data_IF_808992021062
#
_entry.id   IF_808992021062
#
_cell.length_a   1.000
_cell.length_b   1.000
_cell.length_c   1.000
_cell.angle_alpha   90.00
_cell.angle_beta   90.00
_cell.angle_gamma   90.00
#
_symmetry.space_group_name_H-M   'P 1'
#
loop_
_entity.id
_entity.type
_entity.pdbx_description
1 polymer ?
#
# COMPACT_ATOMS: atom_id res chain seq x y z
N UNK A 1 14.31 -52.19 17.49
CA UNK A 1 13.50 -53.34 16.83
C UNK A 1 12.12 -52.13 16.39
N UNK A 2 11.41 -52.75 15.31
CA UNK A 2 10.47 -53.10 14.83
C UNK A 2 9.94 -51.44 13.38
N UNK A 3 9.97 -52.61 12.22
CA UNK A 3 9.52 -51.70 11.20
C UNK A 3 7.74 -52.07 11.56
N UNK A 4 7.28 -50.92 10.37
CA UNK A 4 5.97 -51.34 9.58
C UNK A 4 6.24 -49.68 8.62
N UNK A 5 6.00 -49.90 7.43
CA UNK A 5 5.57 -50.77 6.43
C UNK A 5 4.09 -50.93 6.01
N UNK A 6 3.68 -49.76 4.92
CA UNK A 6 3.10 -50.23 4.13
C UNK A 6 1.17 -49.93 3.67
N UNK A 7 1.32 -49.33 2.13
CA UNK A 7 -0.18 -49.43 1.93
C UNK A 7 -0.81 -47.87 1.74
N UNK A 8 -0.96 -47.55 0.12
CA UNK A 8 -0.83 -48.03 -1.08
C UNK A 8 -2.67 -48.27 -1.10
N UNK A 9 -3.32 -46.79 -2.05
CA UNK A 9 -4.35 -47.63 -2.31
C UNK A 9 -4.94 -46.39 -3.54
N UNK A 10 -4.55 -46.89 -4.85
CA UNK A 10 -5.55 -46.66 -5.96
C UNK A 10 -6.57 -46.68 -6.24
N UNK A 11 -7.25 -45.57 -6.61
CA UNK A 11 -8.56 -45.66 -6.55
C UNK A 11 -9.10 -45.56 -8.20
N UNK A 12 -9.30 -46.34 -9.31
CA UNK A 12 -9.44 -46.11 -10.61
C UNK A 12 -10.63 -44.99 -10.91
N UNK A 13 -10.52 -44.26 -11.84
CA UNK A 13 -11.60 -43.30 -12.88
C UNK A 13 -12.79 -44.09 -13.00
N UNK A 14 -13.86 -43.37 -12.99
CA UNK A 14 -14.69 -44.04 -14.87
C UNK A 14 -16.17 -43.29 -14.50
N UNK A 15 -16.67 -43.03 -15.89
CA UNK A 15 -17.86 -42.29 -15.58
C UNK A 15 -18.28 -41.05 -15.83
N UNK A 16 -17.91 -40.33 -17.31
CA UNK A 16 -18.87 -40.05 -18.70
C UNK A 16 -20.18 -39.94 -18.32
N UNK A 17 -20.77 -38.76 -18.81
CA UNK A 17 -21.83 -38.26 -19.49
C UNK A 17 -22.85 -37.71 -18.50
N UNK A 18 -23.35 -35.94 -18.95
CA UNK A 18 -24.82 -35.69 -19.69
C UNK A 18 -24.23 -34.35 -20.48
N UNK A 19 -24.60 -34.48 -21.14
CA UNK A 19 -24.65 -32.84 -22.04
C UNK A 19 -26.25 -32.24 -21.66
N UNK A 20 -25.87 -31.14 -21.13
CA UNK A 20 -27.56 -30.26 -21.18
C UNK A 20 -27.17 -28.37 -21.41
N UNK A 21 -27.68 -28.60 -22.85
CA UNK A 21 -27.31 -27.57 -23.69
C UNK A 21 -28.32 -26.48 -22.36
N UNK A 22 -28.39 -25.84 -21.99
CA UNK A 22 -29.02 -24.46 -21.89
C UNK A 22 -28.35 -23.02 -22.48
N UNK A 23 -29.49 -23.39 -23.41
CA UNK A 23 -29.61 -22.53 -24.34
C UNK A 23 -30.36 -20.99 -23.34
N UNK A 24 -28.90 -20.31 -22.72
CA UNK A 24 -29.13 -18.54 -22.05
C UNK A 24 -28.84 -17.60 -23.54
N UNK A 25 -30.33 -17.04 -23.95
CA UNK A 25 -30.22 -15.69 -25.02
C UNK A 25 -30.72 -15.12 -24.05
N UNK A 26 -29.26 -13.63 -24.70
CA UNK A 26 -29.21 -12.59 -24.38
C UNK A 26 -28.75 -11.53 -23.25
N UNK A 27 -27.41 -11.51 -23.74
CA UNK A 27 -26.73 -10.09 -23.63
C UNK A 27 -25.60 -9.81 -23.83
N UNK A 28 -25.88 -9.06 -25.70
CA UNK A 28 -24.50 -8.28 -25.92
C UNK A 28 -24.43 -7.39 -25.07
N UNK A 29 -23.73 -7.49 -24.23
CA UNK A 29 -23.10 -6.81 -23.60
C UNK A 29 -21.57 -6.18 -24.11
N UNK A 30 -22.19 -5.33 -25.58
CA UNK A 30 -21.02 -4.61 -26.45
C UNK A 30 -20.08 -3.43 -25.59
N UNK A 31 -19.30 -3.77 -24.52
CA UNK A 31 -18.83 -3.31 -23.68
C UNK A 31 -17.56 -3.68 -24.05
N UNK A 32 -16.64 -3.23 -24.82
CA UNK A 32 -15.29 -3.62 -24.69
C UNK A 32 -15.20 -2.61 -24.06
N UNK A 33 -14.77 -3.03 -22.58
CA UNK A 33 -14.03 -2.47 -21.38
C UNK A 33 -12.35 -2.78 -22.36
N UNK A 34 -12.37 -1.73 -22.69
CA UNK A 34 -11.03 -1.01 -23.19
C UNK A 34 -9.87 -1.27 -21.42
N UNK A 35 -8.96 -2.21 -21.60
CA UNK A 35 -8.42 -2.95 -20.51
C UNK A 35 -7.38 -1.44 -20.02
N UNK A 36 -7.87 -0.74 -18.91
CA UNK A 36 -7.07 0.51 -18.43
C UNK A 36 -5.75 -0.27 -18.82
N UNK A 37 -4.74 1.01 -19.41
CA UNK A 37 -3.02 0.62 -19.39
C UNK A 37 -2.79 -0.02 -18.34
N UNK A 38 -2.31 -1.54 -18.08
CA UNK A 38 -1.81 -2.15 -17.32
C UNK A 38 -0.44 -1.44 -16.92
N UNK A 39 -0.64 -1.17 -15.29
CA UNK A 39 0.30 0.21 -14.87
C UNK A 39 1.95 -0.86 -14.90
N UNK A 40 2.42 -0.48 -16.14
CA UNK A 40 4.14 -0.70 -16.58
C UNK A 40 4.51 -0.18 -15.16
N UNK A 41 5.23 -1.68 -14.59
CA UNK A 41 6.56 -1.26 -13.43
C UNK A 41 7.61 -1.00 -13.97
N UNK A 42 7.92 0.57 -13.69
CA UNK A 42 9.34 0.81 -14.43
C UNK A 42 10.84 0.07 -13.44
N UNK A 43 11.79 -0.39 -14.16
CA UNK A 43 12.67 -0.98 -13.85
C UNK A 43 13.57 0.05 -13.18
N UNK A 44 14.64 -0.30 -12.20
CA UNK A 44 15.13 0.72 -10.76
C UNK A 44 16.22 1.44 -11.72
N UNK A 45 16.56 1.33 -13.20
CA UNK A 45 17.48 2.09 -13.86
C UNK A 45 16.60 3.02 -15.03
N UNK A 46 15.50 3.21 -14.67
CA UNK A 46 14.05 4.24 -15.11
C UNK A 46 13.43 4.73 -14.36
N UNK A 47 14.14 6.20 -14.48
CA UNK A 47 13.34 6.99 -13.64
C UNK A 47 11.84 7.53 -13.89
N UNK A 48 11.43 7.41 -13.18
CA UNK A 48 9.60 8.31 -13.40
C UNK A 48 9.88 9.45 -14.25
N UNK A 49 8.29 9.58 -14.87
CA UNK A 49 8.01 10.78 -15.33
C UNK A 49 8.48 12.07 -14.54
N UNK A 50 9.13 13.34 -15.09
CA UNK A 50 9.55 14.45 -14.46
C UNK A 50 8.37 14.62 -13.52
N UNK A 51 6.88 15.13 -13.91
CA UNK A 51 6.35 15.69 -13.09
C UNK A 51 4.79 14.41 -13.40
N UNK A 52 4.31 14.43 -11.85
CA UNK A 52 3.46 14.01 -11.38
C UNK A 52 2.00 14.18 -12.25
N UNK A 53 0.65 13.28 -12.14
CA UNK A 53 0.48 12.36 -11.40
C UNK A 53 1.46 11.19 -11.52
N UNK A 54 1.57 10.04 -10.93
CA UNK A 54 2.26 9.19 -10.97
C UNK A 54 1.58 7.41 -11.14
N UNK A 55 1.85 6.55 -11.48
CA UNK A 55 1.06 5.45 -11.13
C UNK A 55 2.13 4.68 -9.67
N UNK A 56 1.86 3.86 -9.39
CA UNK A 56 2.83 2.88 -8.30
C UNK A 56 3.16 2.46 -8.95
N UNK A 57 3.40 1.89 -10.43
CA UNK A 57 4.24 1.22 -10.52
C UNK A 57 5.28 2.09 -11.08
N UNK A 58 5.14 3.19 -11.55
CA UNK A 58 6.12 4.34 -11.57
C UNK A 58 6.95 4.44 -9.91
N UNK A 59 6.97 4.40 -9.18
CA UNK A 59 7.56 4.81 -8.24
C UNK A 59 7.77 3.78 -6.94
N UNK A 60 7.60 2.60 -7.35
CA UNK A 60 7.87 1.11 -7.00
C UNK A 60 9.45 1.24 -6.93
N UNK A 61 10.23 1.07 -7.57
CA UNK A 61 11.74 1.29 -7.57
C UNK A 61 12.40 2.93 -7.40
N UNK A 62 11.45 3.81 -7.39
CA UNK A 62 11.63 5.38 -7.26
C UNK A 62 10.94 5.68 -6.01
N UNK A 63 10.91 5.38 -4.49
CA UNK A 63 9.78 5.46 -3.72
C UNK A 63 9.62 6.98 -2.96
N UNK A 64 11.42 7.36 -2.87
CA UNK A 64 11.67 8.48 -2.60
C UNK A 64 10.99 9.85 -3.67
N UNK A 65 11.15 9.69 -4.76
CA UNK A 65 10.46 10.84 -5.54
C UNK A 65 8.89 11.44 -5.46
N UNK A 66 8.44 10.66 -4.59
CA UNK A 66 6.99 11.21 -4.01
C UNK A 66 6.62 12.31 -3.47
N UNK A 67 7.39 12.57 -2.98
CA UNK A 67 7.89 13.81 -2.22
C UNK A 67 9.19 14.55 -2.79
N UNK A 68 8.84 16.09 -3.25
CA UNK A 68 9.65 16.62 -3.75
C UNK A 68 10.59 17.52 -2.46
N UNK A 69 11.47 18.33 -2.98
CA UNK A 69 12.51 18.74 -1.58
C UNK A 69 11.35 20.17 -0.88
N UNK A 70 10.56 20.81 -2.19
CA UNK A 70 10.11 21.54 -1.50
C UNK A 70 8.92 21.16 -0.06
N UNK A 71 7.90 19.76 -0.77
CA UNK A 71 7.39 19.33 0.27
C UNK A 71 7.67 18.87 1.59
N UNK A 72 9.10 18.24 1.31
CA UNK A 72 9.63 17.81 2.82
C UNK A 72 10.11 19.24 3.10
N UNK A 73 10.83 20.47 2.47
CA UNK A 73 11.07 21.22 3.43
C UNK A 73 9.72 21.83 3.97
N UNK A 74 8.99 22.37 3.51
CA UNK A 74 7.35 22.74 3.86
C UNK A 74 6.90 21.72 4.98
N UNK A 75 7.26 20.15 5.14
CA UNK A 75 6.95 19.21 5.91
C UNK A 75 7.78 19.25 7.82
N UNK A 76 9.18 20.15 7.23
CA UNK A 76 10.38 19.87 8.23
C UNK A 76 11.02 18.52 8.11
N UNK A 77 10.77 18.07 7.23
CA UNK A 77 11.84 16.73 6.51
C UNK A 77 13.19 17.03 6.16
N UNK A 78 14.25 16.35 6.24
CA UNK A 78 15.10 15.94 5.38
C UNK A 78 15.05 15.16 3.79
N UNK A 79 15.76 15.94 2.99
CA UNK A 79 15.69 14.85 1.68
C UNK A 79 17.50 14.36 1.67
N UNK A 80 17.14 13.64 0.28
CA UNK A 80 15.69 13.15 -0.39
C UNK A 80 15.29 12.05 0.22
N UNK A 81 15.74 11.37 1.27
CA UNK A 81 15.19 10.35 2.39
C UNK A 81 15.66 9.06 1.64
N UNK A 82 15.66 7.41 2.34
CA UNK A 82 16.22 6.16 2.67
C UNK A 82 14.76 5.33 2.12
N UNK A 83 16.14 5.14 0.74
CA UNK A 83 15.26 4.17 -0.18
C UNK A 83 15.17 2.47 0.13
N UNK A 84 14.40 1.57 -0.01
CA UNK A 84 14.91 -0.05 0.28
C UNK A 84 13.71 -0.37 -1.20
N UNK A 85 14.16 -0.73 -2.62
CA UNK A 85 13.83 -1.57 -3.38
C UNK A 85 13.87 -2.57 -3.21
N UNK A 86 13.47 -3.41 -4.20
CA UNK A 86 13.25 -5.40 -4.80
C UNK A 86 14.45 -5.53 -4.74
N UNK A 87 14.78 -6.41 -4.21
CA UNK A 87 14.19 -7.67 -4.02
C UNK A 87 12.74 -7.49 -2.69
N UNK A 88 13.09 -6.55 -1.52
CA UNK A 88 12.87 -6.39 -0.39
C UNK A 88 11.24 -5.65 -0.99
N UNK A 89 10.99 -5.38 0.40
CA UNK A 89 9.03 -4.39 0.25
C UNK A 89 10.09 -3.44 0.07
N UNK A 90 9.07 -2.16 -1.78
CA UNK A 90 9.16 -1.44 -1.41
C UNK A 90 9.51 0.08 -0.42
N UNK A 91 9.64 0.48 -0.06
CA UNK A 91 9.54 1.63 0.27
C UNK A 91 10.73 3.21 0.37
N UNK A 92 10.36 4.70 0.78
CA UNK A 92 11.30 5.67 1.54
C UNK A 92 10.97 6.08 2.67
N UNK A 93 11.79 6.26 3.54
CA UNK A 93 11.94 6.35 4.81
C UNK A 93 12.53 7.69 4.79
N UNK A 94 11.69 9.22 5.71
CA UNK A 94 12.66 10.52 5.34
C UNK A 94 12.49 10.35 7.24
N UNK A 95 13.58 11.73 7.51
CA UNK A 95 13.33 12.36 9.13
C UNK A 95 13.23 13.74 8.91
N UNK A 96 12.68 14.03 10.32
CA UNK A 96 13.01 15.62 10.39
C UNK A 96 14.42 15.90 10.66
N UNK A 97 15.09 17.23 10.21
CA UNK A 97 16.07 17.57 10.87
C UNK A 97 16.65 17.28 12.03
N UNK A 98 17.95 17.43 11.90
CA UNK A 98 18.78 17.20 13.81
C UNK A 98 18.50 17.75 14.64
N UNK A 99 17.83 19.47 14.29
CA UNK A 99 17.65 20.38 14.59
C UNK A 99 15.91 20.48 15.52
N UNK A 100 15.48 19.71 14.79
CA UNK A 100 13.84 19.43 14.82
C UNK A 100 13.69 19.24 16.65
N UNK A 101 12.93 20.27 17.44
CA UNK A 101 12.73 19.54 18.47
C UNK A 101 12.04 18.08 18.82
N UNK A 102 11.11 18.08 18.46
CA UNK A 102 10.95 16.15 18.15
C UNK A 102 10.97 15.84 16.87
N UNK A 103 11.84 14.42 17.01
CA UNK A 103 12.46 13.99 16.35
C UNK A 103 11.04 12.75 15.48
N UNK A 104 11.21 13.49 14.46
CA UNK A 104 10.20 12.02 13.36
C UNK A 104 10.52 11.39 12.57
N UNK A 105 10.19 10.15 12.16
CA UNK A 105 10.48 9.30 11.00
C UNK A 105 8.73 9.29 10.32
N UNK A 106 9.20 9.43 9.20
CA UNK A 106 7.94 9.08 8.46
C UNK A 106 8.63 7.82 7.07
N UNK A 107 7.38 7.26 6.42
CA UNK A 107 6.97 6.12 5.51
C UNK A 107 6.82 6.15 4.96
N UNK A 108 6.64 5.80 3.35
CA UNK A 108 5.77 5.78 1.94
C UNK A 108 6.03 4.15 1.22
N UNK A 109 5.60 3.35 1.12
CA UNK A 109 5.76 1.95 0.88
C UNK A 109 4.57 2.10 -0.18
N UNK A 110 4.73 1.67 -1.71
CA UNK A 110 3.92 1.89 -2.53
C UNK A 110 3.75 0.05 -2.74
N UNK A 111 2.82 0.10 -3.18
CA UNK A 111 1.82 -1.49 -3.31
C UNK A 111 1.17 -1.62 -4.57
N UNK A 112 1.99 -1.76 -5.39
CA UNK A 112 1.06 -1.42 -6.76
C UNK A 112 0.09 -2.96 -7.01
N UNK A 113 0.39 -4.21 -6.13
CA UNK A 113 0.51 -5.55 -6.33
C UNK A 113 -1.05 -5.74 -5.22
N UNK A 114 -0.82 -4.88 -4.21
CA UNK A 114 -1.57 -5.25 -3.17
C UNK A 114 -3.54 -4.93 -3.45
N UNK A 115 -4.70 -5.99 -3.37
CA UNK A 115 -5.44 -5.04 -3.38
C UNK A 115 -6.44 -4.70 -1.98
N UNK A 116 -6.61 -3.42 -2.05
CA UNK A 116 -7.18 -2.10 -1.21
C UNK A 116 -8.27 -3.13 -0.36
N UNK A 117 -9.34 -3.35 -0.79
CA UNK A 117 -10.16 -4.46 -0.33
C UNK A 117 -9.83 -5.88 0.73
N UNK A 118 -8.91 -6.16 0.29
CA UNK A 118 -8.04 -7.43 1.02
C UNK A 118 -7.45 -7.23 2.16
N UNK A 119 -6.72 -5.89 1.77
CA UNK A 119 -6.09 -5.07 3.02
C UNK A 119 -6.54 -4.72 3.92
N UNK A 120 -7.41 -3.90 3.61
CA UNK A 120 -8.76 -3.48 4.53
C UNK A 120 -9.57 -4.22 5.46
N UNK A 121 -9.77 -5.51 4.65
CA UNK A 121 -10.58 -6.51 5.53
C UNK A 121 -9.79 -6.87 6.82
N UNK A 122 -8.51 -7.25 6.19
CA UNK A 122 -7.84 -8.15 7.35
C UNK A 122 -7.34 -6.98 8.16
N UNK A 123 -7.20 -5.69 8.08
CA UNK A 123 -6.74 -5.07 8.88
C UNK A 123 -7.94 -4.47 9.81
N UNK A 124 -8.77 -4.64 9.22
CA UNK A 124 -10.41 -4.07 10.47
C UNK A 124 -10.43 -5.61 11.07
N UNK A 125 -10.08 -6.52 10.88
CA UNK A 125 -10.21 -7.92 11.48
C UNK A 125 -9.08 -7.89 12.57
N UNK A 126 -7.96 -7.69 12.48
CA UNK A 126 -6.60 -7.58 13.37
C UNK A 126 -6.32 -6.42 14.47
N UNK A 127 -6.60 -5.44 13.54
CA UNK A 127 -5.86 -4.22 14.06
C UNK A 127 -6.99 -3.31 15.03
N UNK A 128 -6.54 -3.33 16.25
CA UNK A 128 -7.31 -2.28 17.36
C UNK A 128 -7.06 -0.64 16.69
N UNK A 129 -8.07 -0.16 16.97
CA UNK A 129 -7.86 1.87 16.62
C UNK A 129 -8.23 1.77 14.95
N UNK A 130 -8.53 0.51 14.16
CA UNK A 130 -8.87 0.92 13.00
C UNK A 130 -10.21 1.30 12.67
N UNK A 131 -10.05 2.67 11.76
CA UNK A 131 -11.03 3.27 11.14
C UNK A 131 -10.89 3.56 9.56
N UNK A 132 -12.12 3.51 8.88
CA UNK A 132 -11.89 3.92 7.55
C UNK A 132 -12.36 5.23 7.16
N UNK A 133 -11.61 5.98 5.73
CA UNK A 133 -11.89 7.68 6.05
C UNK A 133 -11.57 7.38 4.05
N UNK A 134 -11.54 8.40 4.21
CA UNK A 134 -11.14 9.10 2.94
C UNK A 134 -10.22 9.98 2.19
N UNK A 135 -8.89 9.90 1.40
CA UNK A 135 -7.81 10.58 1.53
C UNK A 135 -8.48 11.10 -0.01
N UNK A 136 -7.95 12.52 -0.12
CA UNK A 136 -8.38 13.03 -1.59
C UNK A 136 -9.24 12.13 -2.30
N UNK A 137 -10.61 12.16 -1.97
CA UNK A 137 -11.96 11.42 -2.55
C UNK A 137 -11.43 10.02 -2.63
N UNK A 138 -10.36 9.37 -2.26
CA UNK A 138 -9.96 7.79 -1.98
C UNK A 138 -10.62 7.07 -0.98
N UNK A 139 -10.65 5.88 -1.19
CA UNK A 139 -10.84 5.02 -0.06
C UNK A 139 -9.46 4.87 0.66
N UNK A 140 -9.76 5.05 1.53
CA UNK A 140 -8.61 4.99 2.60
C UNK A 140 -9.00 4.46 4.57
N UNK A 141 -7.94 3.95 4.78
CA UNK A 141 -7.93 3.55 6.18
C UNK A 141 -7.14 3.66 7.47
N UNK A 142 -7.06 4.05 8.42
CA UNK A 142 -6.25 4.10 9.16
C UNK A 142 -6.02 3.39 10.63
N UNK A 143 -5.36 3.30 11.13
CA UNK A 143 -4.59 2.68 12.42
C UNK A 143 -3.71 3.54 13.34
N UNK A 144 -3.85 3.95 14.28
CA UNK A 144 -3.55 4.67 15.23
C UNK A 144 -3.35 3.36 16.52
N UNK A 145 -1.52 3.34 15.88
CA UNK A 145 -0.73 2.18 16.68
C UNK A 145 -0.45 2.79 18.22
N UNK A 146 -0.87 2.43 19.26
CA UNK A 146 -0.67 2.99 20.47
C UNK A 146 0.44 1.59 21.57
N UNK A 147 1.26 1.92 22.28
CA UNK A 147 1.78 1.01 22.99
C UNK A 147 1.85 1.44 24.08
N UNK A 148 2.11 0.83 25.18
CA UNK A 148 2.13 1.10 26.42
C UNK A 148 2.99 1.58 27.16
N UNK A 149 3.95 1.66 26.12
CA UNK A 149 5.75 2.54 26.45
C UNK A 149 5.15 4.06 26.14
N UNK A 150 3.76 4.33 25.60
CA UNK A 150 3.64 6.04 25.40
C UNK A 150 4.20 5.75 23.83
N UNK A 151 4.29 5.07 23.08
CA UNK A 151 4.82 5.20 21.60
C UNK A 151 3.20 4.74 20.57
N UNK A 152 3.62 6.29 20.01
CA UNK A 152 2.37 6.13 19.36
C UNK A 152 2.74 6.36 17.76
N UNK A 153 2.52 5.78 17.07
CA UNK A 153 2.36 5.44 15.26
C UNK A 153 0.63 5.94 14.60
N UNK A 154 0.67 6.86 13.36
CA UNK A 154 -0.19 6.46 12.74
C UNK A 154 0.01 5.68 11.22
N UNK A 155 -0.73 4.79 11.09
CA UNK A 155 -0.47 4.20 9.65
C UNK A 155 -1.87 4.37 8.65
N UNK A 156 -1.48 4.76 7.45
CA UNK A 156 -3.15 5.37 6.67
C UNK A 156 -2.67 4.02 5.22
N UNK A 157 -3.32 3.47 4.79
CA UNK A 157 -3.09 3.10 3.75
C UNK A 157 -4.81 3.52 2.86
N UNK A 158 -3.96 4.14 1.42
CA UNK A 158 -4.71 5.12 0.18
C UNK A 158 -5.18 3.63 -0.75
N UNK A 159 -6.04 3.98 -1.41
CA UNK A 159 -6.21 3.14 -2.45
C UNK A 159 -5.86 3.90 -3.92
N UNK A 160 -4.97 3.14 -4.54
CA UNK A 160 -4.97 4.76 -5.78
C UNK A 160 -5.60 3.96 -7.19
N UNK A 161 -5.64 4.79 -7.73
CA UNK A 161 -6.77 4.88 -9.00
C UNK A 161 -6.12 3.61 -10.12
N UNK A 162 -4.56 4.08 -10.56
CA UNK A 162 -3.90 2.50 -11.34
C UNK A 162 -4.38 1.26 -10.59
N UNK A 163 -4.35 1.30 -9.90
CA UNK A 163 -4.09 -0.02 -8.98
C UNK A 163 -3.37 0.11 -7.28
N UNK A 164 -3.79 -0.89 -7.24
CA UNK A 164 -2.37 -0.99 -5.56
C UNK A 164 -3.01 -0.28 -4.65
N UNK A 165 -2.14 -0.11 -3.77
CA UNK A 165 -2.02 1.19 -2.66
C UNK A 165 -0.68 1.15 -2.58
N UNK A 166 -0.90 2.40 -1.56
CA UNK A 166 0.00 2.61 -0.76
C UNK A 166 -0.54 3.21 0.58
N UNK A 167 1.07 2.46 1.65
CA UNK A 167 0.73 3.08 2.68
C UNK A 167 2.29 3.85 3.36
N UNK A 168 1.10 4.63 4.35
CA UNK A 168 2.07 6.02 5.07
C UNK A 168 2.23 5.74 6.42
N UNK A 169 3.49 5.71 7.04
CA UNK A 169 3.11 5.74 8.47
C UNK A 169 4.11 7.06 8.56
N UNK A 170 3.69 8.13 10.25
CA UNK A 170 3.90 9.09 10.52
C UNK A 170 4.20 8.50 12.25
N UNK A 171 5.40 8.10 12.89
CA UNK A 171 6.19 7.44 13.62
C UNK A 171 7.45 8.71 14.21
N UNK A 172 6.34 9.88 15.50
CA UNK A 172 7.27 10.22 16.37
C UNK A 172 8.11 9.20 16.86
N UNK A 173 9.55 9.36 16.91
CA UNK A 173 10.17 8.79 17.98
C UNK A 173 10.38 9.19 19.73
N UNK A 174 9.95 9.69 20.05
CA UNK A 174 9.66 9.96 21.52
C UNK A 174 8.35 9.64 21.96
N UNK A 175 8.26 9.05 23.09
CA UNK A 175 6.86 8.95 23.78
C UNK A 175 6.53 10.13 24.16
N UNK A 176 5.03 10.15 24.05
CA UNK A 176 4.42 11.56 25.31
C UNK A 176 4.20 12.72 24.22
N UNK A 177 4.78 12.49 22.90
CA UNK A 177 4.90 13.75 21.97
C UNK A 177 3.14 14.33 21.73
N UNK A 178 3.13 15.39 22.32
CA UNK A 178 2.57 16.63 22.19
C UNK A 178 1.38 16.80 20.47
N UNK A 179 0.98 15.64 20.33
CA UNK A 179 0.18 16.49 18.70
C UNK A 179 -0.56 15.14 18.44
N UNK A 180 -1.58 15.33 17.53
CA UNK A 180 -2.61 14.33 16.71
C UNK A 180 -1.83 14.29 15.68
N UNK A 181 -0.86 12.76 15.67
CA UNK A 181 0.00 12.39 14.96
C UNK A 181 -0.89 11.61 14.24
N UNK A 182 -2.26 10.96 13.76
CA UNK A 182 -2.92 11.16 12.88
C UNK A 182 -3.49 12.08 11.95
N UNK A 183 -4.00 12.93 12.78
CA UNK A 183 -3.98 14.34 11.87
C UNK A 183 -2.91 14.43 11.08
N UNK A 184 -2.00 15.17 11.37
CA UNK A 184 -0.77 15.24 10.88
C UNK A 184 -0.44 14.08 9.95
N UNK A 185 -0.73 12.85 9.77
CA UNK A 185 -0.12 11.42 9.00
C UNK A 185 -1.42 11.73 7.82
N UNK A 186 -2.44 11.75 7.73
CA UNK A 186 -3.51 12.17 6.98
C UNK A 186 -3.65 13.28 6.04
N UNK A 187 -3.16 14.49 6.83
CA UNK A 187 -2.62 15.69 5.88
C UNK A 187 -1.34 15.48 4.77
N UNK A 188 -0.02 14.53 5.32
CA UNK A 188 0.68 14.14 4.42
C UNK A 188 0.38 13.17 3.41
N UNK A 189 -0.71 11.96 3.65
CA UNK A 189 -1.01 11.20 3.08
C UNK A 189 -1.93 11.91 2.05
N UNK A 190 -2.47 12.66 1.76
CA UNK A 190 -3.50 13.70 1.44
C UNK A 190 -2.48 13.88 -0.15
N UNK A 191 -1.21 14.84 0.52
CA UNK A 191 -0.07 15.33 -0.54
C UNK A 191 0.11 14.14 -1.15
N UNK A 192 0.81 12.89 -0.99
CA UNK A 192 0.76 11.78 -1.51
C UNK A 192 -0.11 11.52 -2.71
N UNK A 193 -1.49 11.56 -2.05
CA UNK A 193 -2.57 11.35 -2.67
C UNK A 193 -2.21 11.62 -3.97
N UNK A 194 -2.54 12.95 -4.27
CA UNK A 194 -2.58 14.32 -5.10
C UNK A 194 -1.80 13.82 -6.14
N UNK A 195 -0.57 13.11 -6.05
CA UNK A 195 0.62 12.84 -6.68
C UNK A 195 0.79 11.57 -7.38
N UNK A 196 -0.18 11.09 -7.35
CA UNK A 196 -0.92 9.55 -7.67
C UNK A 196 -1.53 9.70 -8.37
N UNK A 197 -1.65 9.10 -9.93
CA UNK A 197 -2.74 8.39 -10.38
C UNK A 197 -3.17 7.04 -10.47
#
# INVERSE_FOLDING_TARGET
MAKRAVRGREIRAVVLGLLLAISATGCQISGTATPGPASAVLGPDTAPPPSPPWTLGQVVYHPCTVLGQDDLARLGFAGPGESNVPPGPSYCRWHTLDTAPEPVAMYFAPSPYAKYADVQRISGEEKKNFQTLVIAGRPAFLIDDRRESGHRNCQISVSVPSGGLFRFEYAPRNPGVAGDVCATAQEIATVIAQRLK
#
